data_IF_532242049937
#
_entry.id   IF_532242049937
#
_cell.length_a   1.000
_cell.length_b   1.000
_cell.length_c   1.000
_cell.angle_alpha   90.00
_cell.angle_beta   90.00
_cell.angle_gamma   90.00
#
_symmetry.space_group_name_H-M   'P 1'
#
loop_
_entity.id
_entity.type
_entity.pdbx_description
1 polymer ?
#
# COMPACT_ATOMS: atom_id res chain seq x y z
N UNK A 1 44.67 19.75 56.49
CA UNK A 1 43.04 20.48 55.72
C UNK A 1 42.90 19.97 54.41
N UNK A 2 42.10 19.16 54.08
CA UNK A 2 40.80 18.14 54.73
C UNK A 2 40.72 16.99 53.51
N UNK A 3 40.82 16.01 54.90
CA UNK A 3 39.43 15.08 54.58
C UNK A 3 39.52 13.90 53.98
N UNK A 4 39.20 12.59 54.92
CA UNK A 4 39.01 11.35 53.97
C UNK A 4 37.42 11.00 53.31
N UNK A 5 37.27 9.61 52.84
CA UNK A 5 36.42 8.87 52.37
C UNK A 5 34.89 9.06 52.81
N UNK A 6 33.95 9.07 52.60
CA UNK A 6 33.12 7.99 53.34
C UNK A 6 32.18 7.41 52.00
N UNK A 7 31.98 5.88 52.04
CA UNK A 7 30.61 5.37 51.74
C UNK A 7 29.30 5.48 51.78
N UNK A 8 28.85 5.70 50.95
CA UNK A 8 27.16 3.98 51.25
C UNK A 8 26.57 4.28 49.71
N UNK A 9 26.27 2.79 49.20
CA UNK A 9 24.99 2.26 48.50
C UNK A 9 24.15 2.98 47.59
N UNK A 10 23.62 2.20 46.63
CA UNK A 10 23.19 1.40 45.79
C UNK A 10 21.60 1.91 45.46
N UNK A 11 21.69 1.73 44.51
CA UNK A 11 20.40 1.25 43.30
C UNK A 11 19.36 1.86 42.79
N UNK A 12 18.82 1.76 41.55
CA UNK A 12 17.57 2.31 40.91
C UNK A 12 16.96 3.24 40.91
N UNK A 13 16.58 3.67 39.52
CA UNK A 13 15.65 4.53 38.82
C UNK A 13 15.54 4.62 37.28
N UNK A 14 14.89 3.96 36.64
CA UNK A 14 14.92 4.24 35.48
C UNK A 14 14.05 5.39 34.93
N UNK A 15 13.94 6.61 34.34
CA UNK A 15 13.26 7.60 33.59
C UNK A 15 13.43 8.20 32.80
N UNK A 16 12.99 8.27 31.54
CA UNK A 16 11.79 8.01 30.76
C UNK A 16 11.97 7.91 29.63
N UNK A 17 12.09 7.55 28.65
CA UNK A 17 12.09 7.93 27.09
C UNK A 17 10.54 8.86 27.25
N UNK A 18 10.62 10.11 26.67
CA UNK A 18 9.42 11.03 26.11
C UNK A 18 9.57 10.38 24.76
N UNK A 19 8.53 9.41 24.76
CA UNK A 19 7.83 8.70 23.64
C UNK A 19 7.13 10.36 23.36
N UNK A 20 7.03 11.07 22.39
CA UNK A 20 6.01 11.51 21.89
C UNK A 20 4.78 11.24 21.43
N UNK A 21 4.08 11.48 21.88
CA UNK A 21 2.86 10.99 21.19
C UNK A 21 2.31 12.01 20.00
N UNK A 22 3.17 11.21 18.93
CA UNK A 22 2.61 11.48 17.49
C UNK A 22 1.50 11.13 17.29
N UNK A 23 0.58 11.74 16.89
CA UNK A 23 -0.66 12.09 16.71
C UNK A 23 -1.22 10.98 15.93
N UNK A 24 -2.22 10.53 15.65
CA UNK A 24 -3.13 9.66 14.75
C UNK A 24 -3.40 10.70 13.36
N UNK A 25 -2.69 10.93 12.95
CA UNK A 25 -2.71 11.18 11.60
C UNK A 25 -3.50 9.95 10.89
N UNK A 26 -4.27 9.87 10.50
CA UNK A 26 -4.75 8.92 9.81
C UNK A 26 -3.72 8.44 8.62
N UNK A 27 -3.09 7.31 8.28
CA UNK A 27 -2.11 7.49 7.26
C UNK A 27 -2.44 7.83 5.92
N UNK A 28 -2.19 9.42 5.60
CA UNK A 28 -2.47 9.34 4.23
C UNK A 28 -2.11 8.44 2.55
N UNK A 29 -3.13 8.10 1.93
CA UNK A 29 -3.05 6.74 0.71
C UNK A 29 -1.89 7.32 -0.05
N UNK A 30 -0.68 6.73 -0.35
CA UNK A 30 0.99 7.17 -1.03
C UNK A 30 0.62 7.69 -2.76
N UNK A 31 0.89 8.25 -3.18
CA UNK A 31 0.92 8.83 -4.64
C UNK A 31 0.07 9.85 -5.07
N UNK A 32 -0.57 10.87 -3.74
CA UNK A 32 -1.31 11.08 -4.43
C UNK A 32 -0.26 12.93 -4.84
N UNK A 33 0.98 13.15 -4.25
CA UNK A 33 1.89 14.15 -4.49
C UNK A 33 2.89 14.19 -5.42
N UNK A 34 3.37 14.58 -6.24
CA UNK A 34 4.50 14.34 -7.17
C UNK A 34 6.12 14.50 -6.33
N UNK A 35 5.69 15.08 -5.02
CA UNK A 35 7.00 15.09 -4.07
C UNK A 35 6.33 14.91 -2.80
N UNK A 36 7.21 13.98 -2.30
CA UNK A 36 7.46 13.57 -0.24
C UNK A 36 8.74 13.43 0.08
N UNK A 37 9.41 13.99 0.71
CA UNK A 37 10.13 14.43 1.67
C UNK A 37 11.34 14.59 0.68
N UNK A 38 10.71 15.85 0.01
CA UNK A 38 11.67 16.08 -0.71
C UNK A 38 12.42 15.23 -2.00
N UNK A 39 11.89 14.39 -1.85
CA UNK A 39 11.72 13.29 -3.66
C UNK A 39 10.87 13.95 -4.28
N UNK A 40 11.35 13.92 -5.29
CA UNK A 40 10.07 14.56 -6.76
C UNK A 40 10.47 13.85 -7.79
N UNK A 41 8.73 13.21 -8.26
CA UNK A 41 9.54 12.59 -9.99
C UNK A 41 8.78 13.25 -10.97
N UNK A 42 10.07 13.10 -11.40
CA UNK A 42 10.23 14.05 -12.51
C UNK A 42 10.17 13.49 -13.88
N UNK A 43 9.43 13.90 -14.52
CA UNK A 43 9.37 13.78 -16.28
C UNK A 43 9.40 14.41 -17.30
N UNK A 44 10.19 13.58 -18.80
CA UNK A 44 10.58 14.60 -19.91
C UNK A 44 9.22 15.69 -20.03
N UNK A 45 8.06 14.60 -20.17
CA UNK A 45 6.88 15.35 -20.73
C UNK A 45 5.52 14.64 -20.11
N UNK A 46 4.64 15.84 -19.32
CA UNK A 46 3.16 15.22 -19.04
C UNK A 46 1.94 15.24 -20.05
N UNK A 47 2.93 15.83 -21.09
CA UNK A 47 1.88 15.98 -22.32
C UNK A 47 2.14 14.60 -23.37
N UNK A 48 1.48 13.58 -24.16
CA UNK A 48 1.40 13.01 -24.60
C UNK A 48 0.43 12.35 -25.52
N UNK A 49 1.11 11.27 -26.46
CA UNK A 49 -0.18 11.06 -27.26
C UNK A 49 -0.36 9.72 -27.15
N UNK A 50 -1.64 8.91 -27.68
CA UNK A 50 -1.81 7.67 -27.37
C UNK A 50 -1.09 6.82 -28.71
N UNK A 51 -1.14 5.29 -28.02
CA UNK A 51 -0.06 4.28 -28.63
C UNK A 51 0.76 4.13 -27.77
N UNK A 52 1.44 2.57 -28.06
CA UNK A 52 3.01 2.42 -27.31
C UNK A 52 4.21 3.13 -27.37
N UNK A 53 4.51 3.65 -26.16
CA UNK A 53 5.70 4.40 -26.24
C UNK A 53 6.81 4.71 -25.37
N UNK A 54 7.85 4.49 -25.48
CA UNK A 54 8.75 5.22 -24.24
C UNK A 54 8.62 6.37 -23.07
N UNK A 55 8.44 6.10 -21.81
CA UNK A 55 8.58 7.01 -21.16
C UNK A 55 9.85 7.17 -20.09
N UNK A 56 10.14 8.26 -19.89
CA UNK A 56 11.42 8.12 -19.08
C UNK A 56 11.40 9.37 -18.15
N UNK A 57 11.42 9.42 -17.24
CA UNK A 57 12.00 9.81 -15.73
C UNK A 57 12.43 9.93 -14.47
N UNK A 58 13.19 10.54 -13.92
CA UNK A 58 13.86 11.05 -12.83
C UNK A 58 13.07 10.66 -11.50
N UNK A 59 13.70 10.17 -10.37
CA UNK A 59 13.68 10.62 -8.61
C UNK A 59 14.34 11.31 -8.97
N UNK A 60 14.17 12.67 -8.43
CA UNK A 60 15.11 14.00 -7.55
C UNK A 60 15.20 13.55 -6.14
N UNK A 61 16.28 13.79 -5.73
CA UNK A 61 16.61 13.58 -4.22
C UNK A 61 16.11 15.11 -3.50
N UNK A 62 15.98 15.34 -2.34
CA UNK A 62 16.30 16.62 -1.13
C UNK A 62 17.27 17.25 -1.69
N UNK A 63 18.46 16.54 -2.38
CA UNK A 63 19.75 17.76 -2.76
C UNK A 63 19.49 18.27 -4.24
N UNK A 64 18.29 18.01 -4.68
CA UNK A 64 18.26 18.25 -6.24
C UNK A 64 19.24 17.75 -7.13
N UNK A 65 19.62 16.69 -6.90
CA UNK A 65 20.46 15.45 -7.71
C UNK A 65 19.22 14.43 -8.21
N UNK A 66 19.46 13.79 -9.46
CA UNK A 66 19.21 12.16 -9.59
C UNK A 66 19.10 11.41 -9.05
N UNK A 67 18.52 10.68 -7.84
CA UNK A 67 18.91 9.82 -7.25
C UNK A 67 18.99 8.55 -8.00
N UNK A 68 20.30 8.14 -7.76
CA UNK A 68 21.12 6.22 -8.04
C UNK A 68 21.02 4.92 -7.00
N UNK A 69 20.83 5.85 -6.13
CA UNK A 69 20.77 4.19 -4.97
C UNK A 69 19.78 4.02 -4.22
N UNK A 70 19.12 2.94 -4.64
CA UNK A 70 17.49 2.53 -4.18
C UNK A 70 17.77 0.71 -3.38
N UNK A 71 16.81 0.84 -2.34
CA UNK A 71 17.02 -0.61 -1.74
C UNK A 71 16.23 -1.63 -2.72
N UNK A 72 16.52 -2.94 -3.13
CA UNK A 72 15.45 -3.31 -3.72
C UNK A 72 14.35 -4.00 -3.33
N UNK A 73 12.99 -3.84 -3.59
CA UNK A 73 11.62 -4.16 -3.12
C UNK A 73 11.05 -5.26 -3.94
N UNK A 74 11.01 -6.75 -3.68
CA UNK A 74 10.47 -8.18 -4.30
C UNK A 74 11.30 -7.56 -5.69
N UNK A 75 12.77 -8.19 -5.36
CA UNK A 75 13.48 -7.86 -6.45
C UNK A 75 13.46 -6.78 -7.52
N UNK A 76 12.82 -5.66 -7.14
CA UNK A 76 13.21 -4.33 -8.06
C UNK A 76 13.47 -3.44 -7.11
N UNK A 77 13.83 -2.40 -7.74
CA UNK A 77 14.29 -0.76 -7.29
C UNK A 77 13.16 -0.14 -7.22
N UNK A 78 12.69 -0.52 -8.40
CA UNK A 78 11.10 0.54 -8.63
C UNK A 78 10.10 -0.62 -9.25
N UNK A 79 8.80 -0.18 -8.43
CA UNK A 79 7.39 -0.11 -9.62
C UNK A 79 6.99 0.90 -9.91
N UNK A 80 6.87 0.77 -11.31
CA UNK A 80 5.90 2.04 -11.92
C UNK A 80 4.49 1.41 -12.33
N UNK A 81 3.87 2.13 -12.04
CA UNK A 81 2.05 2.02 -12.36
C UNK A 81 1.54 2.85 -13.22
N UNK A 82 1.17 2.72 -14.11
CA UNK A 82 0.54 3.44 -15.07
C UNK A 82 -1.17 2.93 -14.84
N UNK A 83 -2.34 4.23 -14.48
CA UNK A 83 -3.44 4.03 -14.67
C UNK A 83 -4.09 5.18 -15.21
N UNK A 84 -5.61 5.25 -15.98
CA UNK A 84 -6.36 6.21 -16.07
C UNK A 84 -7.44 6.67 -14.81
N UNK A 85 -7.34 8.06 -15.11
CA UNK A 85 -8.38 8.34 -13.84
C UNK A 85 -9.74 8.00 -13.40
N UNK A 86 -9.74 7.15 -14.95
CA UNK A 86 -11.63 6.50 -14.81
C UNK A 86 -10.95 4.81 -14.47
N UNK A 87 -10.12 4.78 -13.72
CA UNK A 87 -9.56 3.30 -13.36
C UNK A 87 -9.04 2.10 -14.64
N UNK A 88 -9.19 2.85 -16.04
CA UNK A 88 -9.23 1.93 -17.06
C UNK A 88 -7.33 1.57 -17.39
N UNK A 89 -7.45 0.76 -18.14
CA UNK A 89 -5.93 0.62 -18.30
C UNK A 89 -4.75 0.49 -17.38
N UNK A 90 -4.68 -0.52 -16.31
CA UNK A 90 -3.45 -0.22 -15.59
C UNK A 90 -3.05 -1.31 -16.35
N UNK A 91 -1.48 -1.25 -15.65
CA UNK A 91 -0.31 -1.21 -16.53
C UNK A 91 0.74 -1.05 -14.78
N UNK A 92 1.45 -2.39 -14.76
CA UNK A 92 2.85 -2.52 -13.74
C UNK A 92 3.40 -3.46 -14.48
N UNK A 93 4.67 -2.32 -14.63
CA UNK A 93 5.99 -2.02 -15.32
C UNK A 93 7.05 -1.98 -14.38
N UNK A 94 7.70 -2.48 -14.70
CA UNK A 94 9.82 -2.41 -14.09
C UNK A 94 10.65 -1.93 -15.22
N UNK A 95 10.63 -0.52 -14.86
CA UNK A 95 11.91 0.25 -16.09
C UNK A 95 12.72 0.26 -15.61
N UNK A 96 14.21 -0.02 -16.26
CA UNK A 96 15.17 0.37 -16.32
C UNK A 96 16.04 1.63 -15.85
N UNK A 97 17.43 1.78 -15.20
CA UNK A 97 17.65 2.88 -14.85
C UNK A 97 19.08 2.65 -15.37
N UNK A 98 19.60 4.06 -15.85
CA UNK A 98 20.48 3.93 -16.31
C UNK A 98 21.58 4.93 -15.18
N UNK A 99 22.91 4.80 -15.57
CA UNK A 99 23.97 5.03 -14.74
C UNK A 99 23.90 6.63 -14.11
N UNK A 100 23.22 7.60 -14.61
CA UNK A 100 22.82 8.85 -14.65
C UNK A 100 21.11 9.31 -13.94
N UNK A 101 20.96 7.98 -13.41
CA UNK A 101 19.47 8.24 -12.49
C UNK A 101 18.61 7.81 -13.47
N UNK A 102 18.18 8.02 -14.70
CA UNK A 102 17.27 7.81 -15.41
C UNK A 102 16.41 7.08 -15.80
N UNK A 103 14.90 6.33 -15.46
CA UNK A 103 14.31 5.36 -15.41
C UNK A 103 13.68 5.65 -17.22
N UNK A 104 13.59 4.20 -17.69
CA UNK A 104 12.94 4.25 -18.94
C UNK A 104 11.85 2.77 -19.21
N UNK A 105 11.02 3.16 -19.70
CA UNK A 105 10.15 2.14 -20.15
C UNK A 105 9.06 1.91 -21.11
N UNK A 106 8.18 0.52 -21.30
CA UNK A 106 7.37 1.42 -22.70
C UNK A 106 6.08 0.96 -21.74
N UNK A 107 5.12 2.14 -21.93
CA UNK A 107 3.89 2.46 -21.67
C UNK A 107 2.94 2.48 -22.75
N UNK A 108 1.61 1.68 -22.96
CA UNK A 108 0.47 1.36 -23.91
C UNK A 108 -0.77 2.28 -23.24
N UNK A 109 -0.25 3.67 -24.02
CA UNK A 109 -1.37 4.75 -23.40
C UNK A 109 -2.30 5.02 -24.66
N UNK A 110 -3.52 5.13 -23.91
CA UNK A 110 -5.12 5.63 -24.83
C UNK A 110 -5.19 6.88 -23.93
N UNK A 111 -5.92 7.80 -25.24
CA UNK A 111 -6.86 8.74 -24.82
C UNK A 111 -7.10 8.83 -23.73
N UNK A 112 -6.92 10.02 -22.54
CA UNK A 112 -7.56 10.15 -21.27
C UNK A 112 -6.79 10.95 -20.30
N UNK A 113 -6.61 11.21 -19.20
CA UNK A 113 -6.12 11.30 -17.67
C UNK A 113 -5.28 10.08 -17.74
N UNK A 114 -4.37 9.99 -17.02
CA UNK A 114 -3.11 9.22 -16.60
C UNK A 114 -2.99 9.56 -15.30
N UNK A 115 -2.80 8.68 -14.29
CA UNK A 115 -2.03 8.58 -12.79
C UNK A 115 -0.72 7.90 -12.99
N UNK A 116 0.40 8.48 -12.85
CA UNK A 116 2.41 7.37 -13.02
C UNK A 116 2.54 7.54 -11.13
N UNK A 117 2.66 6.16 -11.09
CA UNK A 117 2.92 6.37 -9.64
C UNK A 117 4.48 5.87 -9.74
N UNK A 118 5.62 6.07 -8.92
CA UNK A 118 6.67 5.24 -8.56
C UNK A 118 6.85 5.05 -7.31
N UNK A 119 7.02 3.90 -6.80
CA UNK A 119 7.34 3.18 -5.87
C UNK A 119 8.16 2.62 -5.50
N UNK A 120 9.00 3.20 -4.56
CA UNK A 120 10.64 3.64 -4.36
C UNK A 120 10.77 3.12 -3.09
N UNK A 121 12.06 2.74 -2.62
CA UNK A 121 13.05 2.86 -1.72
C UNK A 121 14.36 3.50 -1.88
N UNK A 122 14.47 4.67 -1.68
CA UNK A 122 15.86 5.73 -1.91
C UNK A 122 16.98 4.82 -0.75
N UNK A 123 17.87 4.78 -0.76
CA UNK A 123 18.83 4.12 0.07
C UNK A 123 19.01 5.15 1.52
N UNK A 124 18.85 6.31 1.48
CA UNK A 124 19.15 7.53 1.88
C UNK A 124 17.79 7.63 3.00
N UNK A 125 16.62 7.15 2.69
CA UNK A 125 15.17 7.71 3.39
C UNK A 125 14.84 6.17 3.89
N UNK A 126 14.16 6.32 5.23
CA UNK A 126 13.64 5.40 6.25
C UNK A 126 12.49 4.73 5.97
N UNK A 127 12.29 3.90 5.04
CA UNK A 127 11.59 3.14 4.42
C UNK A 127 10.87 3.06 2.52
N UNK A 128 9.75 2.78 2.47
CA UNK A 128 8.84 2.92 0.82
C UNK A 128 8.37 4.08 0.84
N UNK A 129 8.31 5.08 -0.56
CA UNK A 129 7.61 5.93 -0.70
C UNK A 129 6.81 5.62 -1.72
N UNK A 130 5.44 6.59 -2.28
CA UNK A 130 5.17 6.26 -3.25
C UNK A 130 4.92 7.58 -4.01
N UNK A 131 5.66 8.06 -4.88
CA UNK A 131 5.14 9.48 -5.42
C UNK A 131 4.33 9.15 -6.80
N UNK A 132 3.24 10.03 -7.41
CA UNK A 132 2.43 9.94 -8.19
C UNK A 132 2.79 11.76 -8.56
N UNK A 133 2.11 11.65 -10.19
CA UNK A 133 2.18 12.13 -11.13
C UNK A 133 0.81 12.25 -12.42
N UNK A 134 0.40 13.19 -12.76
CA UNK A 134 -0.59 13.26 -13.33
C UNK A 134 -0.25 13.18 -15.35
N UNK A 135 -0.82 12.63 -16.26
CA UNK A 135 0.38 12.96 -17.45
C UNK A 135 -1.20 12.26 -18.09
N UNK A 136 -1.85 13.99 -19.20
CA UNK A 136 -2.77 14.21 -20.26
C UNK A 136 -2.15 13.34 -21.40
N UNK A 137 -3.04 12.27 -22.09
CA UNK A 137 -2.89 11.58 -23.25
C UNK A 137 -3.99 12.45 -24.76
N UNK A 138 -3.45 12.90 -25.19
CA UNK A 138 -4.09 13.61 -26.44
C UNK A 138 -4.87 12.69 -26.72
N UNK A 139 -6.23 12.96 -27.66
CA UNK A 139 -7.19 12.42 -28.33
C UNK A 139 -8.49 11.84 -27.78
N UNK A 140 -9.00 11.45 -28.76
CA UNK A 140 -11.13 11.67 -28.24
C UNK A 140 -10.99 10.64 -26.97
N UNK A 141 -10.86 10.83 -25.70
CA UNK A 141 -11.50 10.12 -24.44
C UNK A 141 -13.05 10.10 -24.08
N UNK A 142 -13.34 9.29 -23.91
CA UNK A 142 -14.50 7.94 -23.67
C UNK A 142 -14.35 7.11 -22.65
N UNK A 143 -14.70 8.26 -21.33
CA UNK A 143 -14.68 7.81 -19.94
C UNK A 143 -15.01 5.95 -19.71
N UNK A 144 -14.61 5.24 -18.74
CA UNK A 144 -14.95 4.09 -18.85
C UNK A 144 -15.69 3.79 -17.44
N UNK A 145 -17.58 3.05 -17.31
CA UNK A 145 -17.90 3.40 -15.83
C UNK A 145 -16.89 2.82 -15.34
N UNK A 146 -17.06 2.71 -13.81
CA UNK A 146 -16.38 1.63 -12.65
C UNK A 146 -17.32 0.55 -12.84
N UNK A 147 -16.80 -0.42 -12.95
CA UNK A 147 -16.92 -1.71 -13.02
C UNK A 147 -17.85 -1.87 -11.08
N UNK A 148 -18.73 -3.45 -11.64
CA UNK A 148 -19.59 -4.14 -10.52
C UNK A 148 -18.04 -4.07 -9.68
N UNK A 149 -19.04 -4.16 -8.04
CA UNK A 149 -18.35 -4.94 -7.05
C UNK A 149 -18.54 -6.22 -6.67
N UNK A 150 -18.18 -7.27 -7.61
CA UNK A 150 -18.47 -8.47 -7.65
C UNK A 150 -17.88 -9.48 -6.50
N UNK A 151 -17.07 -9.20 -6.66
CA UNK A 151 -15.22 -10.33 -5.85
C UNK A 151 -15.16 -10.77 -6.52
N UNK A 152 -15.53 -10.74 -7.82
CA UNK A 152 -14.60 -12.30 -9.39
C UNK A 152 -14.59 -11.14 -10.95
N UNK A 153 -13.10 -12.04 -10.66
CA UNK A 153 -12.42 -11.18 -11.88
C UNK A 153 -12.21 -12.52 -12.99
N UNK A 154 -12.68 -12.05 -14.26
CA UNK A 154 -12.28 -13.07 -15.22
C UNK A 154 -11.37 -12.68 -16.02
N UNK A 155 -9.91 -13.00 -17.12
CA UNK A 155 -9.11 -12.78 -17.58
C UNK A 155 -8.95 -14.44 -18.45
N UNK A 156 -9.71 -14.69 -19.54
CA UNK A 156 -10.07 -14.94 -20.77
C UNK A 156 -10.24 -16.69 -20.01
N UNK A 157 -9.89 -17.58 -19.74
CA UNK A 157 -9.92 -18.77 -19.44
C UNK A 157 -10.09 -18.78 -17.65
N UNK A 158 -9.31 -18.00 -17.06
CA UNK A 158 -8.96 -18.00 -15.71
C UNK A 158 -9.98 -17.18 -14.77
N UNK A 159 -10.66 -17.52 -13.72
CA UNK A 159 -11.43 -17.10 -12.44
C UNK A 159 -10.48 -16.63 -11.52
N UNK A 160 -10.62 -15.55 -11.18
CA UNK A 160 -10.12 -15.39 -9.72
C UNK A 160 -11.42 -14.69 -8.81
N UNK A 161 -11.14 -15.13 -7.64
CA UNK A 161 -12.81 -14.69 -6.29
C UNK A 161 -11.75 -14.39 -5.44
N UNK A 162 -12.54 -13.01 -4.89
CA UNK A 162 -11.68 -12.57 -3.80
C UNK A 162 -12.54 -12.70 -2.70
N UNK A 163 -11.95 -13.15 -1.63
CA UNK A 163 -12.41 -13.71 -0.33
C UNK A 163 -11.71 -12.33 0.80
N UNK A 164 -12.85 -11.88 1.25
CA UNK A 164 -11.85 -10.91 2.97
C UNK A 164 -12.70 -9.51 2.48
N UNK A 165 -12.63 -9.01 3.24
CA UNK A 165 -13.22 -7.20 3.03
C UNK A 165 -12.27 -6.15 3.98
N UNK A 166 -12.37 -5.38 2.71
CA UNK A 166 -11.46 -3.99 3.32
C UNK A 166 -12.06 -3.17 4.58
N UNK A 167 -11.24 -3.43 5.63
CA UNK A 167 -11.56 -2.05 6.92
C UNK A 167 -10.90 -0.85 7.33
N UNK A 168 -11.56 0.18 7.17
CA UNK A 168 -11.18 1.05 7.26
C UNK A 168 -10.25 1.92 8.49
N UNK A 169 -9.39 1.68 8.42
CA UNK A 169 -8.37 1.89 9.22
C UNK A 169 -7.67 1.04 10.33
N UNK A 170 -7.46 -0.27 9.57
CA UNK A 170 -7.55 -1.60 10.29
C UNK A 170 -6.90 -2.56 9.08
N UNK A 171 -6.03 -2.94 9.27
CA UNK A 171 -5.00 -4.53 8.33
C UNK A 171 -6.54 -5.70 8.50
N UNK A 172 -6.44 -5.84 7.26
CA UNK A 172 -7.59 -6.93 7.26
C UNK A 172 -6.98 -7.73 6.02
N UNK A 173 -7.03 -9.15 6.12
CA UNK A 173 -6.79 -10.07 5.11
C UNK A 173 -8.13 -10.31 3.89
N UNK A 174 -6.93 -10.34 2.74
CA UNK A 174 -7.56 -10.54 1.38
C UNK A 174 -7.01 -11.85 0.44
N UNK A 175 -8.09 -12.60 0.36
CA UNK A 175 -7.73 -13.96 -0.21
C UNK A 175 -7.93 -14.14 -1.66
N UNK A 176 -7.19 -14.04 -2.67
CA UNK A 176 -7.45 -14.18 -4.14
C UNK A 176 -7.06 -15.53 -4.40
N UNK A 177 -8.45 -16.34 -5.17
CA UNK A 177 -8.27 -17.70 -5.49
C UNK A 177 -8.36 -18.10 -6.65
N UNK A 178 -7.26 -18.38 -7.33
CA UNK A 178 -7.21 -18.34 -8.79
C UNK A 178 -7.33 -20.07 -9.32
N UNK A 179 -8.31 -19.76 -10.28
CA UNK A 179 -8.91 -20.74 -10.94
C UNK A 179 -8.85 -20.94 -12.52
N UNK A 180 -8.73 -21.70 -13.13
CA UNK A 180 -8.41 -22.18 -15.10
C UNK A 180 -9.42 -23.52 -14.86
N UNK A 181 -10.17 -22.97 -15.74
CA UNK A 181 -11.76 -23.69 -16.50
C UNK A 181 -12.62 -24.32 -15.19
N UNK A 182 -12.25 -23.99 -14.45
CA UNK A 182 -13.31 -24.17 -12.77
C UNK A 182 -12.17 -25.01 -12.34
N UNK A 183 -10.93 -25.57 -12.48
CA UNK A 183 -9.95 -25.87 -11.43
C UNK A 183 -9.00 -25.33 -11.33
N UNK A 184 -8.56 -25.51 -9.24
CA UNK A 184 -7.64 -24.88 -8.45
C UNK A 184 -6.12 -24.59 -9.51
N UNK A 185 -5.34 -23.79 -9.99
CA UNK A 185 -4.39 -23.48 -10.36
C UNK A 185 -3.42 -23.70 -8.88
N UNK A 186 -2.45 -24.37 -9.18
CA UNK A 186 -1.48 -24.97 -8.14
C UNK A 186 -0.12 -24.87 -8.00
N UNK A 187 0.18 -24.58 -9.39
CA UNK A 187 1.55 -24.49 -9.70
C UNK A 187 1.90 -23.08 -10.58
N UNK A 188 1.48 -22.31 -9.90
CA UNK A 188 1.74 -20.36 -9.47
C UNK A 188 3.15 -19.92 -9.47
N UNK A 189 3.85 -19.70 -10.75
CA UNK A 189 5.04 -19.37 -10.78
C UNK A 189 5.56 -18.27 -9.84
N UNK A 190 6.57 -17.99 -9.20
CA UNK A 190 6.96 -17.06 -8.56
C UNK A 190 7.52 -15.89 -9.48
N UNK A 191 6.99 -14.60 -9.13
CA UNK A 191 6.97 -13.04 -10.05
C UNK A 191 7.65 -12.40 -8.96
N UNK A 192 8.42 -11.80 -9.12
CA UNK A 192 9.06 -10.50 -8.48
C UNK A 192 9.06 -11.26 -6.84
N UNK A 193 9.89 -12.48 -6.74
CA UNK A 193 9.59 -13.02 -5.24
C UNK A 193 8.70 -13.34 -4.53
N UNK A 194 7.09 -12.95 -5.33
CA UNK A 194 6.00 -13.30 -4.71
C UNK A 194 4.90 -14.56 -5.88
N UNK A 195 4.14 -14.95 -5.22
CA UNK A 195 3.07 -15.84 -5.94
C UNK A 195 2.03 -14.55 -6.92
N UNK A 196 2.16 -13.59 -6.30
CA UNK A 196 1.33 -12.45 -6.83
C UNK A 196 1.65 -11.25 -6.07
N UNK A 197 0.96 -9.78 -6.90
CA UNK A 197 1.15 -8.54 -6.63
C UNK A 197 0.35 -7.45 -6.36
N UNK A 198 -0.42 -7.34 -5.35
CA UNK A 198 -1.81 -6.54 -5.54
C UNK A 198 -1.54 -4.75 -5.10
N UNK A 199 -1.71 -4.11 -5.83
CA UNK A 199 -2.22 -2.90 -6.32
C UNK A 199 -3.52 -2.65 -5.68
N UNK A 200 -3.54 -1.83 -4.63
CA UNK A 200 -4.99 -1.04 -4.64
C UNK A 200 -5.17 0.51 -4.16
N UNK A 201 -6.15 0.87 -5.44
CA UNK A 201 -6.33 2.31 -5.38
C UNK A 201 -7.57 2.49 -5.02
N UNK A 202 -7.80 3.82 -4.41
CA UNK A 202 -9.12 4.53 -3.96
C UNK A 202 -9.53 5.17 -5.00
N UNK A 203 -10.46 5.07 -5.47
CA UNK A 203 -11.55 5.73 -6.76
C UNK A 203 -11.81 7.06 -6.38
N UNK A 204 -11.89 7.72 -7.28
CA UNK A 204 -11.95 9.27 -7.03
C UNK A 204 -10.53 9.83 -7.28
N UNK A 205 -9.24 9.70 -6.37
CA UNK A 205 -8.03 10.19 -6.35
C UNK A 205 -7.12 9.51 -6.76
N UNK A 206 -7.10 8.35 -6.54
CA UNK A 206 -6.28 7.24 -7.00
C UNK A 206 -4.83 7.42 -6.08
N UNK A 207 -5.85 7.18 -4.74
CA UNK A 207 -4.78 7.06 -3.46
C UNK A 207 -3.79 5.97 -3.54
N UNK A 208 -3.08 5.55 -3.02
CA UNK A 208 -2.03 4.41 -3.63
C UNK A 208 -2.48 3.44 -1.60
N UNK A 209 -2.32 2.11 -2.14
CA UNK A 209 -3.06 1.86 -0.36
C UNK A 209 -1.36 1.04 -0.33
N UNK A 210 -1.35 0.58 1.05
CA UNK A 210 0.00 -0.47 1.40
C UNK A 210 -0.98 -1.68 1.89
N UNK A 211 0.53 -2.72 0.25
CA UNK A 211 -0.59 -4.13 0.55
C UNK A 211 0.89 -4.89 0.86
N UNK A 212 0.79 -6.13 1.60
CA UNK A 212 1.85 -6.90 1.55
C UNK A 212 1.76 -8.43 0.98
N UNK A 213 1.96 -9.18 0.62
CA UNK A 213 1.85 -10.46 0.29
C UNK A 213 2.14 -11.31 1.77
N UNK A 214 1.46 -12.20 1.63
CA UNK A 214 1.27 -13.06 2.96
C UNK A 214 2.60 -14.47 2.45
N UNK A 215 3.83 -14.60 2.84
CA UNK A 215 4.40 -15.71 2.82
C UNK A 215 5.60 -15.35 1.18
N UNK A 216 6.36 -16.44 1.16
CA UNK A 216 7.06 -16.25 -0.32
C UNK A 216 7.33 -17.52 -0.36
N UNK A 217 7.53 -17.73 -1.76
CA UNK A 217 8.00 -18.78 -2.72
C UNK A 217 9.43 -19.20 -2.24
N UNK A 218 9.16 -20.67 -1.61
CA UNK A 218 10.75 -21.52 -0.97
C UNK A 218 10.53 -20.94 0.54
N UNK A 219 9.53 -20.27 0.96
CA UNK A 219 10.13 -20.48 3.09
C UNK A 219 9.76 -21.75 3.35
N UNK A 220 8.91 -22.67 2.74
CA UNK A 220 8.51 -24.32 3.17
C UNK A 220 7.02 -24.05 3.46
N UNK A 221 6.34 -23.03 3.39
CA UNK A 221 5.02 -22.98 3.91
C UNK A 221 4.16 -22.30 3.12
N UNK A 222 4.37 -21.70 2.20
CA UNK A 222 4.06 -20.78 1.25
C UNK A 222 3.38 -21.46 0.19
N UNK A 223 2.47 -21.93 -0.45
CA UNK A 223 1.92 -23.15 -1.96
C UNK A 223 2.29 -22.12 -2.57
N UNK A 224 2.50 -22.61 -3.73
CA UNK A 224 2.30 -22.09 -5.25
C UNK A 224 0.87 -22.21 -6.25
N UNK A 225 -0.36 -21.33 -4.93
CA UNK A 225 -1.75 -21.32 -5.10
C UNK A 225 -2.34 -22.65 -4.36
N UNK A 226 -3.79 -22.69 -4.51
CA UNK A 226 -4.83 -21.75 -5.80
C UNK A 226 -4.96 -20.30 -4.97
N UNK A 227 -4.68 -20.52 -3.37
CA UNK A 227 -4.70 -18.89 -2.82
C UNK A 227 -3.02 -18.07 -2.74
N UNK A 228 -3.65 -16.94 -2.62
CA UNK A 228 -2.70 -15.90 -2.22
C UNK A 228 -3.40 -15.02 -1.46
N UNK A 229 -2.66 -14.62 -0.18
CA UNK A 229 -3.30 -13.89 0.88
C UNK A 229 -2.28 -12.68 0.73
N UNK A 230 -2.96 -11.41 1.17
CA UNK A 230 -2.42 -10.23 1.60
C UNK A 230 -3.27 -9.52 2.56
N UNK A 231 -2.46 -8.94 3.25
CA UNK A 231 -2.96 -8.11 4.42
C UNK A 231 -2.53 -6.49 3.90
N UNK A 232 -4.18 -5.50 3.55
CA UNK A 232 -4.33 -4.76 3.38
C UNK A 232 -4.64 -3.58 4.41
N UNK A 233 -3.85 -2.44 4.45
CA UNK A 233 -4.86 -1.47 5.44
C UNK A 233 -5.82 -0.17 4.47
N UNK A 234 -6.74 -0.28 4.13
CA UNK A 234 -7.20 0.60 3.16
C UNK A 234 -7.49 2.37 4.73
N UNK A 235 -7.25 3.06 3.92
CA UNK A 235 -6.65 4.55 5.16
C UNK A 235 -8.19 5.20 5.19
N UNK A 236 -9.60 5.22 4.32
CA UNK A 236 -10.37 5.44 4.97
C UNK A 236 -11.73 4.53 4.46
N UNK A 237 -12.62 4.60 4.75
CA UNK A 237 -14.04 4.24 3.99
C UNK A 237 -14.03 4.94 2.51
N UNK A 238 -14.47 3.96 1.66
CA UNK A 238 -14.35 4.28 0.37
C UNK A 238 -14.44 3.01 -0.85
N UNK A 239 -14.62 2.79 -1.74
CA UNK A 239 -14.34 2.50 -2.42
C UNK A 239 -13.15 2.22 -3.16
N UNK A 240 -12.48 1.14 -3.70
CA UNK A 240 -11.11 0.83 -4.25
C UNK A 240 -11.04 -0.04 -5.31
N UNK A 241 -9.89 0.37 -6.66
CA UNK A 241 -10.04 -0.57 -7.19
C UNK A 241 -8.46 -1.71 -7.34
N UNK A 242 -8.77 -2.81 -6.69
CA UNK A 242 -7.60 -4.07 -6.57
C UNK A 242 -7.34 -4.27 -8.14
N UNK A 243 -5.56 -4.66 -8.66
CA UNK A 243 -5.13 -5.29 -9.55
C UNK A 243 -4.25 -5.87 -9.22
N UNK A 244 -4.52 -7.53 -9.03
CA UNK A 244 -3.91 -8.81 -9.01
C UNK A 244 -2.49 -9.25 -9.95
N UNK A 245 -1.66 -8.68 -10.14
CA UNK A 245 -0.93 -9.60 -10.75
C UNK A 245 -0.30 -11.39 -10.30
N UNK A 246 -1.00 -12.07 -11.31
CA UNK A 246 0.02 -13.52 -11.31
C UNK A 246 0.68 -14.21 -12.27
N UNK A 247 1.30 -14.84 -11.94
CA UNK A 247 1.98 -15.58 -13.09
C UNK A 247 1.91 -17.67 -12.97
N UNK A 248 1.09 -17.37 -14.28
CA UNK A 248 1.26 -18.94 -15.01
C UNK A 248 1.17 -19.59 -16.43
N UNK A 249 1.95 -20.69 -16.58
CA UNK A 249 2.20 -20.73 -18.01
C UNK A 249 3.18 -19.74 -18.51
N UNK A 250 4.20 -19.57 -17.71
CA UNK A 250 4.69 -18.36 -18.27
C UNK A 250 4.24 -16.47 -18.37
N UNK A 251 3.27 -16.25 -18.19
CA UNK A 251 2.44 -14.73 -18.72
C UNK A 251 1.90 -14.99 -17.42
N UNK A 252 2.83 -13.68 -17.31
CA UNK A 252 1.63 -12.45 -16.15
C UNK A 252 0.63 -11.87 -16.76
N UNK A 253 -0.80 -11.96 -15.52
CA UNK A 253 -1.94 -11.78 -15.38
C UNK A 253 -2.72 -10.74 -14.50
N UNK A 254 -3.11 -10.26 -14.88
CA UNK A 254 -3.91 -8.75 -14.42
C UNK A 254 -5.35 -9.11 -14.16
N UNK A 255 -5.69 -9.61 -12.77
CA UNK A 255 -7.01 -9.74 -12.26
C UNK A 255 -7.26 -8.10 -11.91
N UNK A 256 -8.67 -7.84 -11.97
CA UNK A 256 -9.61 -6.71 -11.59
C UNK A 256 -10.54 -6.34 -10.71
N UNK A 257 -10.35 -5.83 -9.24
CA UNK A 257 -11.90 -6.12 -8.91
C UNK A 257 -12.27 -4.41 -8.19
N UNK A 258 -13.55 -4.47 -8.01
CA UNK A 258 -13.72 -3.30 -7.42
C UNK A 258 -14.39 -3.74 -6.11
N UNK A 259 -13.91 -3.00 -5.28
CA UNK A 259 -14.44 -3.39 -3.55
C UNK A 259 -14.93 -2.10 -3.06
N UNK A 260 -15.38 -2.20 -2.11
CA UNK A 260 -15.99 -1.19 -0.93
C UNK A 260 -15.49 -1.80 0.31
N UNK A 261 -15.13 -0.77 1.01
CA UNK A 261 -15.03 -1.35 2.62
C UNK A 261 -15.99 -1.22 2.97
N UNK A 262 -16.17 -2.14 4.20
CA UNK A 262 -17.36 -2.78 5.24
C UNK A 262 -17.40 -1.61 5.63
N UNK A 263 -18.41 -1.62 6.94
CA UNK A 263 -18.91 -0.38 7.79
C UNK A 263 -18.21 -0.81 9.04
N UNK A 264 -17.52 0.40 9.44
CA UNK A 264 -16.90 -0.23 10.55
C UNK A 264 -18.39 -0.22 11.76
N UNK A 265 -17.60 -1.39 12.42
CA UNK A 265 -19.01 -1.78 13.69
C UNK A 265 -18.44 -1.04 14.25
N UNK A 266 -19.81 0.14 14.99
CA UNK A 266 -20.04 1.18 15.81
C UNK A 266 -19.00 0.28 16.91
N UNK A 267 -17.78 0.64 17.34
CA UNK A 267 -17.12 0.11 18.44
C UNK A 267 -18.16 1.23 19.68
N UNK A 268 -18.91 -0.58 20.19
CA UNK A 268 -19.54 -0.59 21.28
C UNK A 268 -18.82 0.95 22.42
N UNK A 269 -19.11 2.29 22.14
CA UNK A 269 -18.68 3.30 23.38
C UNK A 269 -19.29 2.29 25.04
N UNK A 270 -17.94 1.79 25.45
CA UNK A 270 -18.15 0.92 27.01
C UNK A 270 -18.57 2.16 27.57
N UNK A 271 -20.04 2.52 27.84
CA UNK A 271 -20.48 3.14 28.89
C UNK A 271 -20.01 3.44 29.88
N UNK A 272 -19.81 4.67 30.88
CA UNK A 272 -19.52 4.47 31.89
C UNK A 272 -19.80 3.73 32.78
N UNK A 273 -19.37 2.99 33.84
CA UNK A 273 -19.83 2.55 35.31
C UNK A 273 -19.76 3.12 35.94
N UNK A 274 -21.06 3.51 36.27
CA UNK A 274 -21.24 4.42 37.04
C UNK A 274 -21.39 3.69 38.63
N UNK A 275 -20.12 3.56 39.21
CA UNK A 275 -19.60 3.11 40.21
C UNK A 275 -20.57 3.55 41.66
N UNK A 276 -21.34 3.22 42.08
CA UNK A 276 -21.98 3.61 43.25
C UNK A 276 -21.78 3.82 44.66
N UNK A 277 -21.11 4.39 44.94
CA UNK A 277 -20.05 4.61 46.24
C UNK A 277 -21.17 4.46 47.43
N UNK A 278 -21.82 3.37 47.92
CA UNK A 278 -22.31 2.98 49.12
C UNK A 278 -21.70 3.41 50.29
N UNK A 279 -21.89 4.63 50.88
CA UNK A 279 -22.08 4.87 52.46
C UNK A 279 -21.90 4.30 53.00
N UNK A 280 -21.56 3.72 54.16
CA UNK A 280 -22.08 3.07 55.56
C UNK A 280 -22.40 3.65 56.88
N UNK A 281 -23.19 3.81 57.28
CA UNK A 281 -23.24 4.80 58.48
C UNK A 281 -22.27 4.22 59.53
N UNK A 282 -21.85 4.91 60.15
CA UNK A 282 -20.68 5.52 61.36
C UNK A 282 -21.78 5.65 62.36
N UNK A 283 -22.25 4.85 63.94
CA UNK A 283 -22.65 5.25 64.97
C UNK A 283 -21.52 6.11 65.53
N UNK A 284 -22.27 6.97 65.52
CA UNK A 284 -21.68 8.09 67.14
C UNK A 284 -22.31 7.74 68.32
N UNK A 285 -21.69 7.74 68.89
CA UNK A 285 -22.31 7.55 70.92
C UNK A 285 -22.73 8.90 71.16
N UNK A 286 -24.05 9.10 71.80
CA UNK A 286 -24.06 10.18 72.68
C UNK A 286 -23.54 9.70 74.40
N UNK A 287 -22.80 11.14 74.60
CA UNK A 287 -22.52 11.72 76.18
C UNK A 287 -23.44 12.81 76.20
N UNK A 288 -23.72 12.70 77.27
CA UNK A 288 -24.71 14.16 78.27
C UNK A 288 -25.16 15.52 77.08
#
# INVERSE_FOLDING_TARGET
MRNHAAHDQADHGAHGAHSGHGGHNGAQPGGLSVSVDGYTLDLDSTIRTAGVQPVSFRVIGPDGRAVTEFVPEHEKELHFIAVRRDTAGFQHVHPVRDEKGTWSTELALEPGDWRLFADIHPAGHDGTMTLGIDVAVAGAYEPRPLPEATGTARIGEYTVALDGELLPGEASELVLTVRRDGRPVTDLQPYLAAYGHLVALRVGDLGYLHVHPEGEPGDGTTAPGPEIAFMAVAPTAGTYRLFLDFQHDGVVRTAEFTVRTAAATPHADAAPEHGSHHHGPHAHHAHH
#
